data_IF_604262542170
#
_entry.id   IF_604262542170
#
_cell.length_a   1.000
_cell.length_b   1.000
_cell.length_c   1.000
_cell.angle_alpha   90.00
_cell.angle_beta   90.00
_cell.angle_gamma   90.00
#
_symmetry.space_group_name_H-M   'P 1'
#
loop_
_entity.id
_entity.type
_entity.pdbx_description
1 polymer ?
#
# COMPACT_ATOMS: atom_id res chain seq x y z
N UNK A 1 -9.64 -3.98 15.07
CA UNK A 1 -10.87 -4.53 14.56
C UNK A 1 -11.50 -4.05 13.33
N UNK A 2 -12.47 -4.60 12.07
CA UNK A 2 -12.87 -4.36 11.19
C UNK A 2 -12.68 -3.06 11.12
N UNK A 3 -13.66 -2.36 11.67
CA UNK A 3 -13.39 -0.48 11.25
C UNK A 3 -11.64 -0.13 11.27
N UNK A 4 -11.32 -0.71 12.19
CA UNK A 4 -9.59 0.09 12.12
C UNK A 4 -9.21 -0.33 10.82
N UNK A 5 -8.59 -1.42 10.69
CA UNK A 5 -8.11 -1.77 9.05
C UNK A 5 -8.81 -1.01 8.05
N UNK A 6 -10.45 -0.87 7.61
CA UNK A 6 -10.89 -0.57 7.10
C UNK A 6 -10.38 1.58 6.79
N UNK A 7 -10.73 1.74 8.08
CA UNK A 7 -9.99 3.34 7.96
C UNK A 7 -8.97 3.18 7.71
N UNK A 8 -8.04 2.37 7.81
CA UNK A 8 -6.08 2.67 7.53
C UNK A 8 -6.16 2.57 6.42
N UNK A 9 -6.88 1.45 5.47
CA UNK A 9 -6.49 1.35 4.43
C UNK A 9 -6.73 2.27 3.26
N UNK A 10 -8.03 3.32 3.79
CA UNK A 10 -8.22 4.66 3.11
C UNK A 10 -7.35 5.06 3.43
N UNK A 11 -7.02 5.56 5.03
CA UNK A 11 -6.13 6.91 5.00
C UNK A 11 -4.98 6.68 5.25
N UNK A 12 -4.62 5.60 5.45
CA UNK A 12 -2.97 5.42 5.97
C UNK A 12 -1.47 6.47 5.37
N UNK A 13 -2.19 6.60 3.90
CA UNK A 13 -1.35 7.24 2.91
C UNK A 13 -1.03 8.78 3.13
N UNK A 14 -2.63 9.21 3.72
CA UNK A 14 -2.44 10.58 4.11
C UNK A 14 -1.12 11.01 5.36
N UNK A 15 -1.04 9.77 5.57
CA UNK A 15 0.25 9.80 6.96
C UNK A 15 1.61 8.93 6.76
N UNK A 16 1.88 8.85 5.51
CA UNK A 16 2.77 8.80 4.22
C UNK A 16 3.37 7.78 4.37
N UNK A 17 2.03 6.55 4.84
CA UNK A 17 2.07 5.04 5.09
C UNK A 17 1.41 4.18 3.98
N UNK A 18 1.82 3.16 3.35
CA UNK A 18 1.30 2.36 2.54
C UNK A 18 1.21 0.92 2.70
N UNK A 19 -0.43 0.65 2.61
CA UNK A 19 -0.29 -1.43 3.04
C UNK A 19 0.56 -2.16 2.04
N UNK A 20 2.09 -2.93 2.12
CA UNK A 20 2.83 -3.29 1.55
C UNK A 20 2.10 -4.68 0.81
N UNK A 21 1.70 -5.54 1.02
CA UNK A 21 0.64 -6.51 0.76
C UNK A 21 -0.65 -6.42 0.91
N UNK A 22 -1.08 -5.95 -0.20
CA UNK A 22 -2.87 -5.74 -0.22
C UNK A 22 -2.95 -6.80 -0.44
N UNK A 23 -4.43 -7.46 -0.23
CA UNK A 23 -5.65 -8.34 -0.66
C UNK A 23 -5.52 -8.71 -1.70
N UNK A 24 -5.00 -9.83 -2.97
CA UNK A 24 -5.61 -10.31 -4.05
C UNK A 24 -4.76 -9.86 -4.95
N UNK A 25 -3.38 -9.44 -4.54
CA UNK A 25 -2.11 -9.51 -4.80
C UNK A 25 -1.09 -10.06 -4.50
N UNK A 26 -1.38 -11.14 -4.25
CA UNK A 26 -0.11 -12.43 -3.91
C UNK A 26 0.49 -12.80 -4.66
N UNK A 27 -0.13 -12.85 -6.64
CA UNK A 27 1.04 -13.16 -7.45
C UNK A 27 2.02 -11.93 -7.81
N UNK A 28 1.87 -10.34 -7.06
CA UNK A 28 2.79 -9.69 -7.69
C UNK A 28 3.63 -9.55 -6.86
N UNK A 29 3.51 -9.41 -5.73
CA UNK A 29 4.41 -9.30 -4.34
C UNK A 29 5.11 -10.23 -3.83
N UNK A 30 4.28 -11.56 -3.94
CA UNK A 30 5.21 -12.82 -3.78
C UNK A 30 4.82 -12.99 -1.94
N UNK A 31 4.11 -11.99 -1.85
CA UNK A 31 3.64 -12.78 -0.08
C UNK A 31 2.44 -12.49 -0.09
N UNK A 32 1.86 -13.42 1.14
CA UNK A 32 0.25 -13.07 1.33
C UNK A 32 -0.27 -11.60 1.95
N UNK A 33 -1.35 -11.65 1.86
CA UNK A 33 -1.98 -9.93 2.12
C UNK A 33 -2.27 -10.37 3.71
N UNK A 34 -1.65 -9.27 4.32
CA UNK A 34 -1.26 -8.47 5.04
C UNK A 34 -1.42 -7.40 6.16
N UNK A 35 -2.69 -7.70 6.52
CA UNK A 35 -3.80 -6.31 7.12
C UNK A 35 -2.35 -5.46 7.67
N UNK A 36 -1.83 -5.81 8.45
CA UNK A 36 -0.95 -5.25 9.37
C UNK A 36 0.47 -4.97 9.40
N UNK A 37 0.87 -4.91 7.76
CA UNK A 37 2.23 -4.67 7.03
C UNK A 37 2.33 -3.25 6.04
N UNK A 38 2.55 -2.49 7.16
CA UNK A 38 3.04 -0.67 6.27
C UNK A 38 4.09 -0.65 6.04
N UNK A 39 4.19 0.26 4.89
CA UNK A 39 5.76 0.40 4.82
C UNK A 39 5.73 2.35 4.79
N UNK A 40 6.74 2.93 5.23
CA UNK A 40 6.68 4.48 5.27
C UNK A 40 7.52 4.69 4.48
N UNK A 41 6.32 5.55 3.48
CA UNK A 41 7.06 6.30 2.14
C UNK A 41 6.90 7.72 1.76
N UNK A 42 6.53 8.66 3.27
CA UNK A 42 6.47 9.68 3.13
C UNK A 42 5.23 10.05 2.25
N UNK A 43 4.31 11.25 2.88
CA UNK A 43 2.85 11.84 2.49
C UNK A 43 3.13 11.47 1.34
N UNK A 44 3.84 12.27 0.19
CA UNK A 44 3.72 12.57 -1.08
C UNK A 44 4.00 11.46 -2.03
N UNK A 45 5.02 10.18 -1.75
CA UNK A 45 5.04 9.32 -2.47
C UNK A 45 3.81 8.30 -2.04
N UNK A 46 3.71 7.77 -0.59
CA UNK A 46 2.27 7.24 -0.44
C UNK A 46 1.12 7.65 -0.81
N UNK A 47 0.52 8.91 -1.26
CA UNK A 47 -0.68 9.27 -1.87
C UNK A 47 -0.24 9.00 -3.42
N UNK A 48 0.67 8.84 -4.50
CA UNK A 48 0.86 9.28 -5.55
C UNK A 48 0.69 7.29 -5.83
N UNK A 49 1.38 6.54 -4.99
CA UNK A 49 0.90 5.14 -4.99
C UNK A 49 -0.57 4.48 -4.74
N UNK A 50 -0.89 5.41 -3.68
CA UNK A 50 -2.27 5.16 -3.50
C UNK A 50 -3.59 5.48 -4.83
N UNK A 51 -3.01 6.64 -4.84
CA UNK A 51 -4.13 7.13 -5.94
C UNK A 51 -3.91 5.97 -7.52
N UNK A 52 -2.74 5.48 -7.33
CA UNK A 52 -2.42 4.84 -8.70
C UNK A 52 -3.03 3.41 -9.01
N UNK A 53 -3.62 3.22 -7.50
CA UNK A 53 -4.62 1.96 -7.91
C UNK A 53 -3.73 0.29 -7.49
N UNK A 54 -2.57 0.90 -7.45
CA UNK A 54 -0.69 -0.19 -8.39
C UNK A 54 -0.40 -0.93 -6.57
N UNK A 55 0.05 -1.74 -6.30
CA UNK A 55 0.94 -2.21 -5.12
C UNK A 55 2.43 -1.33 -5.39
N UNK A 56 3.08 -1.11 -4.28
CA UNK A 56 4.16 -0.63 -4.19
C UNK A 56 5.25 -1.00 -4.63
N UNK A 57 5.12 -2.23 -5.04
CA UNK A 57 5.96 -3.05 -6.51
C UNK A 57 5.60 -3.23 -7.49
N UNK A 58 4.57 -2.57 -7.71
CA UNK A 58 4.42 -2.33 -9.36
C UNK A 58 4.81 -1.34 -9.55
N UNK A 59 4.45 0.44 -8.65
CA UNK A 59 4.44 1.19 -8.77
C UNK A 59 6.06 1.67 -9.10
N UNK A 60 7.06 1.09 -8.05
CA UNK A 60 8.33 0.98 -8.60
C UNK A 60 8.76 0.80 -9.59
N UNK A 61 8.60 -0.79 -10.40
CA UNK A 61 8.90 -1.04 -11.07
C UNK A 61 8.62 0.30 -12.51
N UNK A 62 7.61 0.72 -12.55
CA UNK A 62 6.94 1.46 -13.44
C UNK A 62 7.90 2.91 -13.60
N UNK A 63 7.51 3.06 -12.16
CA UNK A 63 7.87 4.67 -11.87
C UNK A 63 9.33 5.00 -11.51
N UNK A 64 9.85 4.07 -10.59
CA UNK A 64 10.97 4.16 -9.15
C UNK A 64 11.95 3.92 -9.95
N UNK A 65 12.31 2.65 -10.53
CA UNK A 65 13.40 1.65 -11.24
C UNK A 65 14.01 2.73 -11.53
#
# INVERSE_FOLDING_TARGET
>A
DTEAFQWMQQNAHRFGWILRYPEGKETITGYNYEAWHYRYLGVELATKVHDSGLTYDEYYELYLR
#
